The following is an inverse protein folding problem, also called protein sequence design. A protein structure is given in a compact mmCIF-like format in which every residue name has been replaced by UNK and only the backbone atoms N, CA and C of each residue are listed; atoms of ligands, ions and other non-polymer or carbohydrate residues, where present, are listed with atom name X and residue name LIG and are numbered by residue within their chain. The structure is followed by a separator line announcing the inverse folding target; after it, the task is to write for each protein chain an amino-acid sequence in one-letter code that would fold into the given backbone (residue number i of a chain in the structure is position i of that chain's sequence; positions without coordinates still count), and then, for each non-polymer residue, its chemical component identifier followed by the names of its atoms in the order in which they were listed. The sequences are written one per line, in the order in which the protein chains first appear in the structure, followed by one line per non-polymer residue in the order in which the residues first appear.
data_IF_321834084239
#
_entry.id   IF_321834084239
#
_cell.length_a   1.000
_cell.length_b   1.000
_cell.length_c   1.000
_cell.angle_alpha   90.00
_cell.angle_beta   90.00
_cell.angle_gamma   90.00
#
_symmetry.space_group_name_H-M   'P 1'
#
loop_
_entity.id
_entity.type
_entity.pdbx_description
1 polymer ?
#
# COMPACT_ATOMS: atom_id res chain seq x y z
N UNK A 1 -0.10 29.51 20.61
CA UNK A 1 -0.30 27.64 21.47
C UNK A 1 -0.78 26.64 20.92
N UNK A 2 0.26 25.61 21.71
CA UNK A 2 0.72 24.57 21.09
C UNK A 2 0.18 23.70 20.71
N UNK A 3 0.68 23.10 19.59
CA UNK A 3 0.08 21.90 18.54
C UNK A 3 1.02 20.65 19.81
N UNK A 4 0.02 20.40 20.43
CA UNK A 4 0.49 19.11 21.29
C UNK A 4 0.65 17.92 19.89
N UNK A 5 1.12 17.38 19.93
CA UNK A 5 1.38 16.38 18.65
C UNK A 5 2.47 15.25 19.62
N UNK A 6 1.84 14.28 19.25
CA UNK A 6 2.64 13.05 19.79
C UNK A 6 2.41 12.55 20.96
N UNK A 7 1.72 11.30 21.04
CA UNK A 7 2.28 9.81 21.30
C UNK A 7 1.39 8.83 20.52
N UNK A 8 2.22 7.51 20.47
CA UNK A 8 1.65 6.61 19.09
C UNK A 8 3.05 5.25 20.03
N UNK A 9 2.24 4.81 21.07
CA UNK A 9 2.96 3.34 20.93
C UNK A 9 2.15 2.33 20.49
N UNK A 10 2.40 1.73 19.58
CA UNK A 10 3.29 1.05 19.30
C UNK A 10 3.31 -0.13 17.64
N UNK A 11 4.11 0.55 16.85
CA UNK A 11 4.50 -0.37 15.74
C UNK A 11 4.87 -0.94 15.92
N UNK A 12 4.71 -2.61 15.44
CA UNK A 12 5.40 -3.65 15.48
C UNK A 12 6.66 -4.09 14.93
N UNK A 13 7.70 -3.27 15.94
CA UNK A 13 9.51 -3.50 15.59
C UNK A 13 10.00 -4.75 14.82
N UNK A 14 8.65 -5.61 14.86
CA UNK A 14 9.67 -7.16 14.20
C UNK A 14 9.42 -7.12 12.63
N UNK A 15 7.87 -5.56 12.38
CA UNK A 15 7.20 -5.70 10.93
C UNK A 15 8.16 -4.60 10.39
N UNK A 16 8.16 -3.27 11.38
CA UNK A 16 8.35 -1.88 10.32
C UNK A 16 9.64 -1.54 11.57
N UNK A 17 9.99 -0.23 10.87
CA UNK A 17 10.83 0.37 11.99
C UNK A 17 10.24 1.65 12.23
N UNK A 18 10.12 2.19 13.49
CA UNK A 18 9.41 3.42 14.20
C UNK A 18 10.25 4.83 13.26
N UNK A 19 9.48 5.74 12.84
CA UNK A 19 10.20 6.65 12.94
C UNK A 19 8.88 7.98 13.69
N UNK A 20 9.53 9.02 14.02
CA UNK A 20 8.43 9.90 14.67
C UNK A 20 7.27 10.24 13.62
N UNK A 21 7.31 9.98 12.55
CA UNK A 21 6.52 10.06 11.04
C UNK A 21 5.89 8.86 10.87
N UNK A 22 4.50 8.77 11.77
CA UNK A 22 3.95 7.50 11.21
C UNK A 22 2.60 6.88 9.75
N UNK A 23 3.83 8.03 8.39
CA UNK A 23 3.62 7.91 7.22
C UNK A 23 4.97 7.18 6.81
N UNK A 24 5.81 7.15 7.63
CA UNK A 24 7.29 6.76 6.99
C UNK A 24 7.61 5.21 7.42
N UNK A 25 6.99 4.57 6.91
CA UNK A 25 6.59 3.06 7.04
C UNK A 25 8.01 2.20 6.47
N UNK A 26 8.83 1.90 6.69
CA UNK A 26 10.10 0.84 6.36
C UNK A 26 9.79 -0.59 6.79
N UNK A 27 9.79 -1.18 5.85
CA UNK A 27 9.53 -2.84 6.52
C UNK A 27 10.88 -3.51 6.18
N UNK A 28 10.78 -4.42 7.89
CA UNK A 28 12.41 -5.22 8.21
C UNK A 28 12.31 -6.11 6.64
N UNK A 29 13.80 -6.13 6.43
CA UNK A 29 13.96 -7.07 5.50
C UNK A 29 14.19 -8.59 5.66
N UNK A 30 14.23 -8.63 7.02
CA UNK A 30 14.28 -10.02 7.41
C UNK A 30 12.71 -10.71 7.57
N UNK A 31 12.20 -9.66 7.87
CA UNK A 31 10.05 -10.27 7.76
C UNK A 31 10.32 -10.27 6.61
N UNK A 32 10.32 -9.14 5.68
CA UNK A 32 9.66 -9.42 4.02
C UNK A 32 10.36 -10.75 3.64
N UNK A 33 11.45 -11.14 3.31
CA UNK A 33 12.32 -12.36 3.14
C UNK A 33 11.33 -13.65 3.73
N UNK A 34 11.59 -13.75 5.02
CA UNK A 34 10.88 -14.54 5.46
C UNK A 34 9.42 -14.78 5.28
N UNK A 35 8.61 -13.98 4.92
CA UNK A 35 7.39 -13.63 4.48
C UNK A 35 7.27 -14.62 3.02
N UNK A 36 8.32 -14.16 1.89
CA UNK A 36 8.28 -14.37 0.65
C UNK A 36 8.33 -15.72 0.59
N UNK A 37 9.11 -16.35 1.72
CA UNK A 37 9.15 -17.86 1.53
C UNK A 37 8.19 -18.75 1.51
N UNK A 38 7.22 -18.04 2.44
CA UNK A 38 5.89 -18.47 2.81
C UNK A 38 4.77 -18.13 2.21
N UNK A 39 4.93 -17.21 1.28
CA UNK A 39 3.49 -16.52 0.55
C UNK A 39 4.16 -15.74 -0.27
N UNK A 40 2.89 -15.43 -1.43
CA UNK A 40 3.51 -14.56 -2.50
C UNK A 40 3.32 -13.14 -2.18
N UNK A 41 3.66 -12.44 -2.81
CA UNK A 41 3.76 -10.97 -2.63
C UNK A 41 2.46 -10.50 -2.45
N UNK A 42 2.05 -10.85 -3.54
CA UNK A 42 -0.23 -10.41 -3.39
C UNK A 42 -0.41 -10.40 -2.04
N UNK A 43 -0.16 -11.95 -1.35
CA UNK A 43 -0.57 -12.32 0.01
C UNK A 43 -0.12 -11.27 0.81
N UNK A 44 1.28 -11.06 0.94
CA UNK A 44 1.66 -10.44 1.42
C UNK A 44 1.63 -8.72 1.69
N UNK A 45 1.51 -8.42 0.83
CA UNK A 45 0.81 -7.15 0.45
C UNK A 45 -0.95 -6.70 0.91
N UNK A 46 -1.64 -7.47 0.90
CA UNK A 46 -3.31 -8.05 1.53
C UNK A 46 -3.04 -7.75 2.85
N UNK A 47 -1.77 -8.43 3.72
CA UNK A 47 -1.67 -8.59 5.03
C UNK A 47 -1.50 -7.48 5.42
N UNK A 48 -0.22 -6.38 4.76
CA UNK A 48 0.39 -5.36 5.51
C UNK A 48 -0.90 -4.67 5.10
N UNK A 49 -1.22 -4.28 4.18
CA UNK A 49 -2.65 -3.10 4.62
C UNK A 49 -3.43 -3.33 5.48
N UNK A 50 -4.09 -4.45 5.42
CA UNK A 50 -5.04 -4.50 7.14
C UNK A 50 -3.93 -3.77 8.18
N UNK A 51 -2.78 -4.52 8.77
CA UNK A 51 -2.18 -3.83 9.51
C UNK A 51 -2.30 -2.51 9.35
N UNK A 52 -2.10 -2.10 8.65
CA UNK A 52 -1.35 -0.16 8.54
C UNK A 52 -3.21 0.30 8.46
N UNK A 53 -4.67 -0.73 7.90
CA UNK A 53 -5.63 0.00 8.19
C UNK A 53 -6.40 0.31 9.77
N UNK A 54 -5.96 -1.23 10.54
CA UNK A 54 -5.88 -1.13 11.96
C UNK A 54 -5.34 -0.25 13.09
N UNK A 55 -4.63 0.66 12.16
CA UNK A 55 -3.85 1.44 13.64
C UNK A 55 -4.80 2.51 13.30
N UNK A 56 -5.02 3.17 14.51
CA UNK A 56 -6.62 3.84 14.97
C UNK A 56 -5.48 5.57 15.37
N UNK A 57 -4.43 5.09 15.58
CA UNK A 57 -3.45 6.57 15.14
C UNK A 57 -3.96 7.22 13.97
N UNK A 58 -4.40 6.50 12.56
CA UNK A 58 -4.10 7.30 11.52
C UNK A 58 -5.23 7.65 11.00
N UNK A 59 -4.86 8.68 10.16
CA UNK A 59 -6.72 9.22 9.51
C UNK A 59 -6.58 8.29 7.97
N UNK A 60 -7.67 7.94 7.36
CA UNK A 60 -7.56 7.38 6.25
C UNK A 60 -6.48 7.63 4.79
N UNK A 61 -6.66 8.83 5.01
CA UNK A 61 -5.80 9.90 4.12
C UNK A 61 -4.41 9.28 4.54
N UNK A 62 -3.98 9.19 5.44
CA UNK A 62 -2.67 8.97 6.18
C UNK A 62 -2.13 7.60 6.02
N UNK A 63 -3.40 6.95 6.10
CA UNK A 63 -3.25 5.47 5.68
C UNK A 63 -2.56 4.60 4.81
N UNK A 64 -3.27 5.64 3.50
CA UNK A 64 -2.81 5.26 2.53
C UNK A 64 -1.33 5.82 1.69
N UNK A 65 -1.03 7.18 2.25
CA UNK A 65 0.69 7.36 1.95
C UNK A 65 1.34 6.59 3.09
N UNK A 66 0.81 5.94 4.44
CA UNK A 66 1.59 4.62 4.85
C UNK A 66 1.93 3.80 4.05
N UNK A 67 0.79 3.19 3.71
CA UNK A 67 0.76 1.64 2.53
C UNK A 67 1.66 2.44 1.52
N UNK A 68 1.44 3.37 1.08
CA UNK A 68 2.19 3.92 -0.54
C UNK A 68 3.97 4.15 -0.08
N UNK A 69 3.92 4.38 1.44
CA UNK A 69 5.60 4.26 1.60
C UNK A 69 6.26 2.79 2.03
N UNK A 70 5.18 2.08 2.36
CA UNK A 70 5.25 0.76 2.74
C UNK A 70 6.13 0.10 1.72
N UNK A 71 4.96 0.50 0.19
CA UNK A 71 5.41 -0.27 -0.59
C UNK A 71 6.82 0.29 -1.49
N UNK A 72 6.87 1.26 -1.36
CA UNK A 72 8.16 1.83 -1.67
C UNK A 72 9.55 1.21 -0.80
N UNK A 73 9.11 0.89 0.43
CA UNK A 73 10.21 0.10 1.08
C UNK A 73 10.24 -1.15 0.31
N UNK A 74 9.18 -1.66 0.57
CA UNK A 74 9.14 -3.28 -0.14
C UNK A 74 9.86 -3.45 -1.58
N UNK A 75 9.79 -2.38 -2.26
CA UNK A 75 10.00 -1.97 -3.97
C UNK A 75 11.43 -2.25 -4.12
N UNK A 76 12.24 -1.70 -2.92
CA UNK A 76 13.78 -1.73 -2.98
C UNK A 76 14.43 -3.01 -2.87
N UNK A 77 13.45 -4.22 -2.09
CA UNK A 77 14.24 -5.30 -1.62
C UNK A 77 13.45 -6.65 -2.68
N UNK A 78 12.80 -6.08 -3.47
CA UNK A 78 12.35 -7.34 -4.67
C UNK A 78 12.74 -7.67 -6.12
N UNK A 79 12.53 -8.08 -6.76
CA UNK A 79 12.99 -8.33 -7.99
C UNK A 79 12.34 -7.46 -9.02
N UNK A 80 12.46 -7.22 -10.01
CA UNK A 80 12.60 -6.04 -11.47
C UNK A 80 11.17 -6.72 -11.68
N UNK A 81 10.36 -7.28 -11.91
CA UNK A 81 9.22 -8.06 -12.54
C UNK A 81 8.09 -7.53 -11.49
N UNK A 82 8.73 -7.76 -9.83
CA UNK A 82 7.44 -7.36 -8.75
C UNK A 82 8.02 -5.82 -8.64
N UNK A 83 9.23 -4.89 -9.28
CA UNK A 83 8.91 -3.87 -8.88
C UNK A 83 8.01 -3.12 -10.38
N UNK A 84 7.94 -3.61 -11.27
CA UNK A 84 6.57 -3.29 -12.26
C UNK A 84 5.64 -3.16 -11.14
N UNK A 85 5.11 -4.33 -11.02
CA UNK A 85 3.52 -4.75 -10.18
C UNK A 85 3.52 -3.68 -8.94
N UNK A 86 4.47 -3.47 -8.35
CA UNK A 86 4.18 -2.38 -7.40
C UNK A 86 4.73 -1.22 -7.51
N UNK A 87 5.31 -0.45 -8.67
CA UNK A 87 4.99 0.69 -9.55
C UNK A 87 3.60 0.95 -9.60
N UNK A 88 3.17 -0.05 -10.45
CA UNK A 88 1.24 0.18 -10.50
C UNK A 88 0.39 0.32 -9.54
N UNK A 89 0.36 -0.30 -8.48
CA UNK A 89 -0.12 0.11 -7.18
C UNK A 89 0.17 1.06 -6.46
N UNK A 90 1.52 1.60 -6.37
CA UNK A 90 2.02 3.45 -6.48
C UNK A 90 1.10 4.38 -7.18
N UNK A 91 0.94 4.05 -8.08
CA UNK A 91 0.78 4.91 -9.14
C UNK A 91 -1.05 5.21 -8.98
N UNK A 92 -1.78 3.44 -8.86
CA UNK A 92 -2.78 4.20 -8.44
C UNK A 92 -3.22 4.52 -7.10
N UNK A 93 -2.52 4.58 -5.73
CA UNK A 93 -2.37 4.58 -4.30
C UNK A 93 -2.08 6.55 -4.33
N UNK A 94 -1.28 6.88 -5.66
CA UNK A 94 -1.14 8.21 -5.69
C UNK A 94 -2.21 8.56 -6.41
N UNK A 95 -2.84 8.49 -7.15
CA UNK A 95 -4.15 8.75 -7.92
C UNK A 95 -5.59 8.70 -7.08
N UNK A 96 -5.82 7.72 -6.51
CA UNK A 96 -6.67 8.18 -5.41
C UNK A 96 -6.10 8.47 -4.16
N UNK A 97 -5.31 8.91 -4.05
CA UNK A 97 -5.21 9.95 -2.90
C UNK A 97 -5.05 11.56 -3.19
N UNK A 98 -5.10 11.76 -4.40
CA UNK A 98 -5.35 13.03 -4.61
C UNK A 98 -6.98 13.42 -4.98
N UNK A 99 -7.91 12.28 -5.53
CA UNK A 99 -9.36 12.67 -5.48
C UNK A 99 -9.72 12.49 -4.49
N UNK A 100 -9.39 11.95 -3.03
CA UNK A 100 -10.23 12.24 -1.47
C UNK A 100 -10.03 13.55 -1.06
N UNK A 101 -11.48 14.11 -1.41
CA UNK A 101 -11.64 15.08 -0.77
C UNK A 101 -10.94 15.31 0.90
N UNK A 102 -10.90 16.40 1.46
CA UNK A 102 -10.66 16.27 2.75
C UNK A 102 -12.07 15.70 4.03
N UNK A 103 -12.66 14.70 3.21
CA UNK A 103 -13.52 14.77 3.91
C UNK A 103 -13.05 13.35 5.15
N UNK A 104 -13.34 13.98 6.43
CA UNK A 104 -13.21 13.51 7.80
C UNK A 104 -13.60 11.60 8.55
N UNK A 105 -14.81 11.29 7.67
CA UNK A 105 -15.92 9.95 7.67
C UNK A 105 -15.99 9.15 6.27
N UNK A 106 -14.94 9.30 5.71
CA UNK A 106 -15.51 8.11 4.74
C UNK A 106 -15.70 6.82 5.44
N UNK A 107 -15.97 5.74 5.36
CA UNK A 107 -16.42 4.37 6.22
C UNK A 107 -14.87 3.78 5.81
N UNK A 108 -14.32 3.52 7.27
CA UNK A 108 -13.03 3.10 7.17
C UNK A 108 -12.77 1.72 6.34
N UNK A 109 -13.88 1.04 5.67
CA UNK A 109 -13.87 -0.01 4.79
C UNK A 109 -13.81 0.07 3.77
N UNK A 110 -14.22 0.99 2.97
CA UNK A 110 -14.30 1.43 1.81
C UNK A 110 -12.84 1.31 1.03
N UNK A 111 -11.77 2.54 1.86
CA UNK A 111 -10.72 2.82 1.69
C UNK A 111 -9.63 1.30 1.47
N UNK A 112 -9.90 0.69 2.55
CA UNK A 112 -9.62 -0.59 2.77
C UNK A 112 -10.08 -1.67 1.38
N UNK A 113 -11.20 -1.75 0.98
CA UNK A 113 -11.43 -2.50 -0.06
C UNK A 113 -10.80 -1.90 -1.44
N UNK A 114 -11.00 -0.48 -1.41
CA UNK A 114 -10.20 0.10 -2.92
C UNK A 114 -9.19 -0.47 -2.75
N UNK A 115 -8.14 -0.34 -1.79
CA UNK A 115 -6.62 -0.51 -1.72
C UNK A 115 -6.48 -1.98 -2.06
N UNK A 116 -7.15 -2.74 -1.62
CA UNK A 116 -7.24 -4.28 -1.67
C UNK A 116 -7.46 -4.36 -3.29
N UNK A 117 -8.40 -3.57 -4.27
CA UNK A 117 -9.00 -3.73 -5.28
C UNK A 117 -7.37 -3.17 -6.11
N UNK A 118 -6.89 -2.43 -5.70
CA UNK A 118 -6.11 -1.95 -6.48
C UNK A 118 -4.70 -2.83 -6.34
N UNK A 119 -4.40 -3.76 -5.08
CA UNK A 119 -3.44 -4.69 -4.52
C UNK A 119 -3.98 -5.72 -6.09
N UNK A 120 -5.34 -6.50 -6.34
CA UNK A 120 -5.62 -7.87 -6.87
C UNK A 120 -5.72 -7.36 -8.42
N UNK A 121 -5.57 -5.87 -8.82
CA UNK A 121 -5.95 -5.41 -10.32
C UNK A 121 -4.60 -5.45 -10.49
N UNK A 122 -3.32 -4.93 -10.00
CA UNK A 122 -2.05 -5.15 -10.08
C UNK A 122 -1.33 -6.48 -10.68
N UNK A 123 -1.73 -7.25 -9.60
CA UNK A 123 -1.25 -8.78 -10.07
C UNK A 123 -2.51 -9.78 -11.13
N UNK A 124 -3.55 -9.13 -11.50
CA UNK A 124 -4.31 -9.41 -12.58
C UNK A 124 -3.74 -9.78 -14.09
N UNK A 125 -3.07 -10.16 -14.08
CA UNK A 125 -2.26 -10.82 -15.67
C UNK A 125 -3.52 -11.14 -16.98
N UNK A 126 -4.79 -11.23 -16.54
CA UNK A 126 -6.18 -10.95 -17.72
C UNK A 126 -6.11 -10.00 -17.68
N UNK A 127 -6.47 -9.34 -16.59
CA UNK A 127 -7.00 -7.94 -17.29
C UNK A 127 -5.40 -6.86 -17.62
N UNK A 128 -4.87 -6.99 -17.51
CA UNK A 128 -3.37 -6.40 -18.15
C UNK A 128 -3.30 -7.30 -19.65
N UNK A 129 -3.79 -7.98 -19.74
CA UNK A 129 -3.79 -8.86 -21.55
C UNK A 129 -5.40 -8.30 -21.67
N UNK A 130 -6.37 -7.87 -21.14
CA UNK A 130 -7.22 -7.41 -21.79
C UNK A 130 -7.25 -6.11 -22.03
N UNK A 131 -6.96 -5.15 -21.21
CA UNK A 131 -6.93 -3.79 -21.68
C UNK A 131 -5.70 -3.43 -22.92
N UNK A 132 -4.28 -4.65 -22.75
CA UNK A 132 -3.57 -4.26 -23.68
C UNK A 132 -4.53 -4.49 -25.17
N UNK A 133 -5.24 -5.30 -25.26
CA UNK A 133 -5.76 -5.79 -26.75
C UNK A 133 -7.30 -4.97 -26.89
N UNK A 134 -7.67 -4.39 -25.84
CA UNK A 134 -8.69 -3.36 -26.32
C UNK A 134 -8.07 -1.88 -26.76
N UNK A 135 -6.53 -1.34 -26.21
CA UNK A 135 -6.01 -0.08 -26.12
C UNK A 135 -5.47 -0.66 -27.53
N UNK A 136 -4.79 -1.67 -28.11
CA UNK A 136 -4.05 -2.51 -29.41
C UNK A 136 -5.47 -2.46 -30.67
N UNK A 137 -6.27 -3.03 -30.24
CA UNK A 137 -7.46 -3.10 -31.15
C UNK A 137 -8.08 -1.31 -31.75
N UNK A 138 -7.80 -0.57 -31.15
CA UNK A 138 -7.98 0.69 -31.80
C UNK A 138 -7.15 1.46 -33.11
N UNK A 139 -6.30 0.12 -33.61
CA UNK A 139 -5.44 0.69 -35.12
C UNK A 139 -6.19 0.18 -36.11
N UNK A 140 -7.74 0.05 -36.26
CA UNK A 140 -7.97 -0.01 -37.57
C UNK A 140 -9.01 1.41 -38.10
#
# INVERSE_FOLDING_TARGET
MEKKVVKVEKIDNDIYSSTKNLTKLNINKKFLDFALEKAHLEQVLKQLVINVFNEDNLYNKQKIIAFTNLIRSIKRLVDKKEEFTLNVIIKMLNEHHKTQKNIKYFVNNKELESVNTFIKLAFDKDLHLTLKNVYTSKKD
#
